data_IF_754228286458
#
_entry.id   IF_754228286458
#
_cell.length_a   1.000
_cell.length_b   1.000
_cell.length_c   1.000
_cell.angle_alpha   90.00
_cell.angle_beta   90.00
_cell.angle_gamma   90.00
#
_symmetry.space_group_name_H-M   'P 1'
#
loop_
_entity.id
_entity.type
_entity.pdbx_description
1 polymer ?
#
# COMPACT_ATOMS: atom_id res chain seq x y z
N UNK A 1 -8.78 8.69 -20.96
CA UNK A 1 -7.33 7.96 -20.18
C UNK A 1 -7.43 6.15 -20.37
N UNK A 2 -6.68 5.52 -21.56
CA UNK A 2 -6.76 4.42 -21.75
C UNK A 2 -6.63 3.23 -20.51
N UNK A 3 -7.75 2.61 -20.38
CA UNK A 3 -7.82 1.81 -19.09
C UNK A 3 -7.36 0.43 -19.41
N UNK A 4 -6.37 0.34 -18.74
CA UNK A 4 -5.83 -1.75 -18.50
C UNK A 4 -5.89 -2.36 -17.81
N UNK A 5 -6.58 -3.54 -18.24
CA UNK A 5 -6.51 -4.62 -17.02
C UNK A 5 -7.30 -5.83 -17.66
N UNK A 6 -7.51 -7.03 -16.88
CA UNK A 6 -8.44 -7.99 -17.40
C UNK A 6 -9.60 -7.52 -17.82
N UNK A 7 -10.13 -8.41 -19.13
CA UNK A 7 -11.17 -8.10 -19.53
C UNK A 7 -11.67 -9.60 -20.00
N UNK A 8 -13.46 -9.78 -20.08
CA UNK A 8 -13.94 -10.95 -20.72
C UNK A 8 -15.04 -10.25 -21.78
N UNK A 9 -15.03 -10.79 -23.32
CA UNK A 9 -15.96 -11.13 -23.86
C UNK A 9 -16.93 -12.13 -24.41
N UNK A 10 -18.05 -12.16 -24.53
CA UNK A 10 -19.26 -13.26 -24.73
C UNK A 10 -18.69 -13.56 -26.41
N UNK A 11 -19.57 -14.48 -27.60
CA UNK A 11 -19.13 -14.96 -28.41
C UNK A 11 -19.30 -13.33 -29.26
N UNK A 12 -20.32 -12.87 -29.19
CA UNK A 12 -21.19 -11.40 -29.98
C UNK A 12 -20.01 -10.03 -29.71
N UNK A 13 -18.59 -11.02 -29.20
CA UNK A 13 -18.01 -9.61 -28.95
C UNK A 13 -18.64 -8.08 -27.58
N UNK A 14 -19.38 -8.87 -26.68
CA UNK A 14 -19.71 -7.99 -25.68
C UNK A 14 -19.04 -8.11 -24.30
N UNK A 15 -18.67 -7.08 -23.80
CA UNK A 15 -17.76 -7.04 -22.64
C UNK A 15 -18.29 -7.58 -21.56
N UNK A 16 -18.13 -8.72 -20.97
CA UNK A 16 -18.84 -9.08 -20.15
C UNK A 16 -18.04 -8.91 -18.18
N UNK A 17 -16.32 -8.79 -18.43
CA UNK A 17 -15.69 -8.09 -17.32
C UNK A 17 -14.79 -7.47 -17.96
N UNK A 18 -15.03 -6.14 -17.08
CA UNK A 18 -13.72 -5.29 -17.42
C UNK A 18 -13.83 -4.25 -16.24
N UNK A 19 -12.50 -3.23 -16.71
CA UNK A 19 -12.37 -2.77 -15.21
C UNK A 19 -13.19 -2.01 -14.57
N UNK A 20 -14.10 -1.83 -15.17
CA UNK A 20 -15.74 -0.93 -15.16
C UNK A 20 -16.28 -1.86 -13.57
N UNK A 21 -16.24 -2.98 -13.70
CA UNK A 21 -17.38 -4.26 -12.93
C UNK A 21 -16.58 -4.79 -11.83
N UNK A 22 -15.28 -4.67 -11.91
CA UNK A 22 -14.71 -4.84 -10.42
C UNK A 22 -14.95 -3.60 -9.02
N UNK A 23 -15.51 -4.37 -8.16
CA UNK A 23 -15.64 -3.41 -6.63
C UNK A 23 -14.39 -2.74 -6.26
N UNK A 24 -12.97 -3.63 -6.68
CA UNK A 24 -12.09 -3.05 -5.44
C UNK A 24 -11.10 -3.44 -7.06
N UNK A 25 -10.07 -2.19 -7.09
CA UNK A 25 -9.27 -2.17 -8.14
C UNK A 25 -6.97 -1.69 -6.97
N UNK A 26 -6.41 -2.32 -7.38
CA UNK A 26 -5.18 -2.19 -7.07
C UNK A 26 -4.83 -0.83 -8.25
N UNK A 27 -4.67 0.42 -7.77
CA UNK A 27 -4.07 1.53 -8.03
C UNK A 27 -2.69 1.86 -7.80
N UNK A 28 -2.20 1.32 -6.51
CA UNK A 28 -0.93 1.88 -6.73
C UNK A 28 -0.52 0.70 -5.98
N UNK A 29 1.24 0.52 -6.44
CA UNK A 29 1.87 -0.56 -5.48
C UNK A 29 3.68 -0.17 -5.98
N UNK A 30 4.32 -0.33 -4.96
CA UNK A 30 5.57 -0.04 -4.71
C UNK A 30 5.99 -0.44 -3.21
N UNK A 31 7.56 -0.81 -3.88
CA UNK A 31 9.03 -1.25 -2.30
C UNK A 31 8.80 -0.08 -1.69
N UNK A 32 8.55 -0.19 -0.55
CA UNK A 32 8.90 0.45 0.99
C UNK A 32 9.98 0.22 1.74
N UNK A 33 11.14 1.22 1.47
CA UNK A 33 12.21 0.65 2.45
C UNK A 33 12.43 1.77 3.39
N UNK A 34 12.58 1.23 4.70
CA UNK A 34 13.71 2.32 5.63
C UNK A 34 14.71 1.82 6.18
N UNK A 35 15.89 2.63 5.78
CA UNK A 35 17.44 2.58 6.11
C UNK A 35 17.69 3.33 6.81
N UNK A 36 18.04 2.72 8.25
CA UNK A 36 18.52 4.02 9.74
C UNK A 36 18.18 3.78 10.96
N UNK A 37 18.98 4.27 11.94
CA UNK A 37 18.96 4.43 12.99
C UNK A 37 17.36 3.52 13.63
N UNK A 38 17.09 2.96 14.61
CA UNK A 38 15.69 2.23 15.25
C UNK A 38 14.82 3.47 16.16
N UNK A 39 15.73 4.28 16.69
CA UNK A 39 14.60 5.79 17.04
C UNK A 39 14.83 6.64 16.67
N UNK A 40 13.88 7.47 16.70
CA UNK A 40 13.61 8.58 16.43
C UNK A 40 11.99 9.31 15.87
N UNK A 41 11.62 10.21 16.50
CA UNK A 41 10.14 11.16 15.71
C UNK A 41 10.65 11.21 13.89
N UNK A 42 9.41 10.57 13.64
CA UNK A 42 9.39 11.57 11.65
C UNK A 42 10.24 9.98 10.97
N UNK A 43 9.64 9.02 11.18
CA UNK A 43 9.62 7.64 10.19
C UNK A 43 8.93 7.52 9.20
N UNK A 44 8.55 8.04 8.35
CA UNK A 44 7.22 7.79 7.27
C UNK A 44 7.73 8.14 5.69
N UNK A 45 7.43 7.89 4.75
CA UNK A 45 7.63 7.55 3.54
C UNK A 45 6.11 7.90 2.88
N UNK A 46 6.10 9.38 2.37
CA UNK A 46 4.89 9.91 1.46
C UNK A 46 5.22 9.37 0.01
N UNK A 47 3.86 8.78 -0.46
CA UNK A 47 3.50 8.56 -2.25
C UNK A 47 2.52 9.08 -2.64
N UNK A 48 2.46 10.10 -3.63
CA UNK A 48 1.83 10.54 -4.18
C UNK A 48 0.56 9.46 -4.95
N UNK A 49 -0.41 9.47 -4.78
CA UNK A 49 -1.77 8.38 -5.39
C UNK A 49 -2.89 9.02 -5.51
N UNK A 50 -3.30 9.77 -6.96
CA UNK A 50 -4.23 10.62 -6.88
C UNK A 50 -5.67 10.07 -7.37
N UNK A 51 -6.31 10.59 -6.59
CA UNK A 51 -7.77 10.04 -6.50
C UNK A 51 -8.01 9.12 -5.38
N UNK A 52 -7.21 8.72 -4.30
CA UNK A 52 -8.17 8.20 -3.51
C UNK A 52 -7.70 9.50 -2.05
N UNK A 53 -8.77 8.56 -1.10
CA UNK A 53 -9.61 9.52 0.12
C UNK A 53 -9.34 8.43 1.00
N UNK A 54 -9.75 8.67 2.45
CA UNK A 54 -9.69 8.04 3.59
C UNK A 54 -11.00 6.80 3.14
N UNK A 55 -12.23 7.79 2.42
CA UNK A 55 -13.28 6.35 2.46
C UNK A 55 -13.85 5.85 0.87
N UNK A 56 -12.62 5.91 -0.21
CA UNK A 56 -12.41 5.33 -0.73
C UNK A 56 -11.81 4.27 -1.08
N UNK A 57 -10.88 3.83 -0.37
CA UNK A 57 -9.21 3.44 -0.68
C UNK A 57 -9.24 2.70 0.39
N UNK A 58 -8.22 1.24 0.74
CA UNK A 58 -7.60 0.90 1.29
C UNK A 58 -6.34 0.91 1.00
N UNK A 59 -5.12 0.79 2.19
CA UNK A 59 -3.98 0.27 1.76
C UNK A 59 -3.06 -0.23 2.93
N UNK A 60 -2.75 -1.12 2.73
CA UNK A 60 -1.77 -2.58 3.15
C UNK A 60 -0.48 -2.22 3.00
N UNK A 61 0.60 -2.75 3.69
CA UNK A 61 1.82 -3.10 3.47
C UNK A 61 2.47 -4.79 3.67
N UNK A 62 2.63 -5.50 3.41
CA UNK A 62 3.22 -6.47 3.17
C UNK A 62 5.02 -6.80 3.37
N UNK A 63 5.61 -7.59 4.22
CA UNK A 63 7.06 -8.36 3.96
C UNK A 63 7.20 -8.84 2.74
N UNK A 64 8.18 -8.56 1.78
CA UNK A 64 8.75 -9.20 0.86
C UNK A 64 9.75 -9.90 1.07
N UNK A 65 10.60 -10.38 2.13
CA UNK A 65 11.18 -11.01 2.60
C UNK A 65 11.03 -12.01 3.60
N UNK A 66 11.80 -13.16 3.78
CA UNK A 66 11.78 -14.58 4.41
C UNK A 66 11.02 -13.59 5.97
N UNK A 67 10.50 -14.09 6.05
CA UNK A 67 10.02 -14.10 7.95
C UNK A 67 11.39 -14.57 8.67
N UNK A 68 12.14 -14.07 9.31
CA UNK A 68 13.03 -13.95 10.46
C UNK A 68 13.00 -13.77 11.53
N UNK A 69 13.77 -13.98 12.90
CA UNK A 69 13.53 -13.88 13.86
C UNK A 69 14.44 -12.43 14.45
N UNK A 70 14.96 -12.21 13.47
CA UNK A 70 15.37 -10.41 13.75
C UNK A 70 13.89 -9.67 13.88
N UNK A 71 14.15 -9.23 15.57
CA UNK A 71 13.13 -7.72 15.82
C UNK A 71 12.91 -7.11 15.63
N UNK A 72 13.53 -6.68 14.38
CA UNK A 72 13.26 -4.85 13.84
C UNK A 72 13.12 -5.34 11.96
N UNK A 73 13.24 -6.54 11.58
CA UNK A 73 13.04 -7.10 10.12
C UNK A 73 11.67 -7.49 9.96
N UNK A 74 11.03 -7.68 11.04
CA UNK A 74 9.67 -8.44 10.99
C UNK A 74 8.44 -7.33 11.24
N UNK A 75 8.35 -6.14 11.35
CA UNK A 75 8.21 -5.39 12.19
C UNK A 75 6.73 -4.86 11.00
N UNK A 76 5.92 -5.08 11.25
CA UNK A 76 4.88 -4.20 9.96
C UNK A 76 5.03 -2.87 9.97
N UNK A 77 4.58 -2.54 8.46
CA UNK A 77 5.01 -0.46 8.90
C UNK A 77 3.30 -1.03 8.78
N UNK A 78 2.89 0.27 9.04
CA UNK A 78 1.71 1.10 9.33
C UNK A 78 0.99 2.08 8.24
N UNK A 79 0.57 2.00 7.42
CA UNK A 79 -0.40 2.66 6.12
C UNK A 79 -1.13 4.11 7.21
N UNK A 80 -0.88 5.35 6.71
CA UNK A 80 -1.84 6.16 7.24
C UNK A 80 -2.63 6.95 5.58
N UNK A 81 -3.63 6.76 5.29
CA UNK A 81 -4.36 7.31 4.07
C UNK A 81 -4.72 8.62 3.97
N UNK A 82 -4.20 9.94 3.23
CA UNK A 82 -4.87 10.99 2.85
C UNK A 82 -5.41 11.38 1.91
N UNK A 83 -5.82 12.55 1.80
CA UNK A 83 -6.42 13.01 0.48
C UNK A 83 -5.33 12.94 -0.54
N UNK A 84 -5.26 11.91 -1.83
CA UNK A 84 -4.59 11.95 -2.90
C UNK A 84 -2.93 11.28 -2.50
N UNK A 85 -2.75 10.68 -1.33
CA UNK A 85 -1.46 10.61 -1.26
C UNK A 85 -1.73 9.09 -0.65
N UNK A 86 -0.41 8.36 0.22
CA UNK A 86 -0.20 7.01 1.13
C UNK A 86 0.79 7.58 1.92
N UNK A 87 1.07 8.04 2.68
CA UNK A 87 1.98 8.06 3.97
C UNK A 87 2.39 6.43 4.83
N UNK A 88 3.10 5.91 4.47
CA UNK A 88 3.83 4.61 5.52
C UNK A 88 4.45 4.96 6.32
N UNK A 89 4.42 4.31 7.68
CA UNK A 89 5.05 4.26 8.57
C UNK A 89 6.01 3.43 9.27
N UNK A 90 7.23 3.63 9.53
CA UNK A 90 7.85 2.00 9.44
C UNK A 90 7.85 1.50 11.01
N UNK A 91 6.41 1.66 11.88
CA UNK A 91 6.04 1.50 13.01
C UNK A 91 4.71 1.99 13.02
N UNK A 92 4.12 1.76 14.72
CA UNK A 92 2.93 2.99 15.08
C UNK A 92 3.40 4.15 14.82
N UNK A 93 2.26 4.54 14.48
CA UNK A 93 2.30 6.43 14.14
C UNK A 93 2.21 7.04 15.12
N UNK A 94 1.74 6.80 16.43
CA UNK A 94 1.71 7.54 17.59
C UNK A 94 2.72 6.94 18.49
N UNK A 95 3.46 6.24 18.09
CA UNK A 95 4.99 5.99 19.31
C UNK A 95 6.03 6.55 19.33
N UNK A 96 6.38 7.06 20.23
CA UNK A 96 7.19 7.81 20.74
C UNK A 96 8.48 7.09 20.68
N UNK A 97 8.10 5.73 21.36
CA UNK A 97 9.18 4.96 21.30
C UNK A 97 8.59 3.45 21.35
N UNK A 98 9.76 2.58 21.07
CA UNK A 98 9.02 0.86 20.67
C UNK A 98 10.08 0.34 19.57
N UNK A 99 9.35 -0.93 18.97
CA UNK A 99 10.23 -1.32 17.71
C UNK A 99 9.78 -0.84 16.39
N UNK A 100 10.61 0.01 15.78
CA UNK A 100 10.43 0.28 14.35
C UNK A 100 11.55 -0.43 13.55
N UNK A 101 10.38 -0.84 12.20
CA UNK A 101 11.32 -1.46 11.23
C UNK A 101 11.93 -1.36 10.53
N UNK A 102 12.86 -2.11 9.67
CA UNK A 102 13.75 -1.33 8.85
C UNK A 102 13.95 -2.49 7.53
N UNK A 103 13.14 -3.03 7.15
CA UNK A 103 12.74 -4.39 6.50
C UNK A 103 12.37 -3.44 5.28
N UNK A 104 12.22 -3.91 3.71
CA UNK A 104 11.13 -3.54 2.60
C UNK A 104 10.28 -4.39 3.03
N UNK A 105 9.23 -4.14 2.78
CA UNK A 105 7.69 -4.25 2.31
C UNK A 105 7.12 -3.59 1.11
N UNK A 106 5.84 -4.22 0.53
CA UNK A 106 5.61 -3.80 -0.39
C UNK A 106 4.24 -3.08 -0.36
N UNK A 107 4.04 -1.94 -0.24
CA UNK A 107 3.01 -0.63 -0.38
C UNK A 107 2.23 -1.54 -1.03
N UNK A 108 0.42 -1.75 -1.11
CA UNK A 108 -0.44 -2.16 -1.79
C UNK A 108 -1.62 -1.34 -1.22
N UNK A 109 -1.62 -0.41 -2.43
CA UNK A 109 -3.43 0.33 -2.35
C UNK A 109 -4.26 0.14 -3.01
N UNK A 110 -5.20 0.04 -2.57
CA UNK A 110 -6.47 -0.84 -3.49
C UNK A 110 -7.96 0.50 -3.49
N UNK A 111 -8.33 0.87 -4.41
CA UNK A 111 -9.91 1.62 -4.30
C UNK A 111 -10.61 0.56 -4.17
N UNK A 112 -12.28 1.37 -4.07
CA UNK A 112 -13.26 0.50 -3.90
C UNK A 112 -14.47 1.74 -4.47
N UNK A 113 -15.12 0.79 -5.00
CA UNK A 113 -16.56 1.92 -5.57
C UNK A 113 -17.59 2.28 -4.49
#
# INVERSE_FOLDING_TARGET
>A
MAEYGLATWDENEVQQLGPASFTLRTVFSTLVTFSGPVTGAGAAQVFSVPGVTPLNCIAIVVPIGPYTTGLHTVVQYEPEILTDQIRVWRGHRTAVDGRFGTGTQRLIVSRYK
#
